data_IF_484499462684
#
_entry.id   IF_484499462684
#
_cell.length_a   1.000
_cell.length_b   1.000
_cell.length_c   1.000
_cell.angle_alpha   90.00
_cell.angle_beta   90.00
_cell.angle_gamma   90.00
#
_symmetry.space_group_name_H-M   'P 1'
#
loop_
_entity.id
_entity.type
_entity.pdbx_description
1 polymer ?
#
# COMPACT_ATOMS: atom_id res chain seq x y z
N UNK A 1 -61.80 -7.43 64.16
CA UNK A 1 -61.62 -8.45 62.92
C UNK A 1 -60.65 -8.17 62.59
N UNK A 2 -59.48 -9.16 62.29
CA UNK A 2 -58.47 -9.39 61.66
C UNK A 2 -57.74 -8.45 61.55
N UNK A 3 -55.82 -8.45 61.03
CA UNK A 3 -54.70 -9.34 61.30
C UNK A 3 -53.85 -8.48 61.03
N UNK A 4 -52.67 -9.25 61.81
CA UNK A 4 -51.20 -8.96 62.06
C UNK A 4 -49.91 -8.40 60.37
N UNK A 5 -49.01 -7.63 60.89
CA UNK A 5 -47.86 -8.23 60.14
C UNK A 5 -47.47 -7.60 59.01
N UNK A 6 -46.26 -6.95 59.34
CA UNK A 6 -44.52 -6.27 58.25
C UNK A 6 -45.09 -7.12 57.06
N UNK A 7 -44.01 -6.76 56.08
CA UNK A 7 -42.75 -6.94 55.62
C UNK A 7 -42.22 -6.14 54.48
N UNK A 8 -40.92 -5.59 55.36
CA UNK A 8 -39.61 -5.79 53.63
C UNK A 8 -39.43 -6.17 52.41
N UNK A 9 -39.29 -5.33 51.21
CA UNK A 9 -38.73 -6.20 50.40
C UNK A 9 -38.30 -5.06 50.01
N UNK A 10 -36.70 -4.94 49.66
CA UNK A 10 -35.69 -5.69 48.77
C UNK A 10 -35.49 -4.69 47.13
N UNK A 11 -33.70 -4.54 47.77
CA UNK A 11 -33.53 -3.62 46.50
C UNK A 11 -33.37 -4.24 45.48
N UNK A 12 -33.44 -3.18 43.80
CA UNK A 12 -32.76 -4.37 42.91
C UNK A 12 -32.22 -3.08 41.95
N UNK A 13 -31.11 -3.15 42.45
CA UNK A 13 -29.59 -2.49 41.49
C UNK A 13 -29.53 -2.94 40.15
N UNK A 14 -29.98 -2.53 39.19
CA UNK A 14 -29.64 -2.73 38.53
C UNK A 14 -28.31 -2.48 37.62
N UNK A 15 -27.08 -2.86 37.32
CA UNK A 15 -26.05 -2.90 36.91
C UNK A 15 -26.03 -3.26 35.56
N UNK A 16 -26.15 -1.97 34.73
CA UNK A 16 -25.86 -1.75 33.28
C UNK A 16 -24.38 -2.44 32.68
N UNK A 17 -24.40 -3.23 32.55
CA UNK A 17 -23.08 -3.60 31.97
C UNK A 17 -22.72 -3.06 30.32
N UNK A 18 -22.29 -1.40 30.68
CA UNK A 18 -21.54 -0.85 29.00
C UNK A 18 -20.38 -1.98 29.11
N UNK A 19 -20.84 -2.46 27.59
CA UNK A 19 -19.43 -3.19 26.98
C UNK A 19 -19.07 -1.67 26.10
N UNK A 20 -18.31 -1.27 26.99
CA UNK A 20 -17.74 -0.85 26.08
C UNK A 20 -16.25 -1.31 25.20
N UNK A 21 -17.00 -1.11 23.86
CA UNK A 21 -16.06 -0.90 22.87
C UNK A 21 -15.34 0.31 22.31
N UNK A 22 -13.79 -0.46 22.93
CA UNK A 22 -12.46 0.85 23.37
C UNK A 22 -12.51 0.57 21.63
N UNK A 23 -12.93 1.79 20.71
CA UNK A 23 -12.21 1.99 19.47
C UNK A 23 -10.89 2.34 19.86
N UNK A 24 -9.78 1.67 19.73
CA UNK A 24 -8.28 2.63 19.83
C UNK A 24 -8.16 2.84 18.36
N UNK A 25 -8.17 4.51 19.19
CA UNK A 25 -8.25 5.22 17.75
C UNK A 25 -6.25 5.29 17.75
N UNK A 26 -5.96 4.60 16.69
CA UNK A 26 -4.81 4.73 16.15
C UNK A 26 -4.02 5.92 16.28
N UNK A 27 -3.06 6.52 17.22
CA UNK A 27 -2.39 7.54 17.15
C UNK A 27 -1.54 8.01 16.05
N UNK A 28 -1.26 8.72 15.37
CA UNK A 28 -0.60 9.09 14.00
C UNK A 28 0.88 9.26 14.81
N UNK A 29 2.32 8.25 14.60
CA UNK A 29 3.23 8.39 14.60
C UNK A 29 3.68 6.81 16.08
N UNK A 30 3.15 6.04 16.24
CA UNK A 30 3.76 4.92 16.42
C UNK A 30 4.57 4.30 15.63
N UNK A 31 5.31 3.92 15.68
CA UNK A 31 6.55 2.86 14.47
C UNK A 31 5.27 1.94 14.17
N UNK A 32 5.38 1.23 13.20
CA UNK A 32 4.69 0.02 12.52
C UNK A 32 5.24 -1.07 13.31
N UNK A 33 5.03 -1.97 14.06
CA UNK A 33 5.61 -3.29 14.50
C UNK A 33 6.31 -3.91 12.98
N UNK A 34 7.23 -4.87 13.66
CA UNK A 34 7.43 -5.15 12.35
C UNK A 34 6.47 -6.95 11.94
N UNK A 35 6.05 -6.80 10.50
CA UNK A 35 5.03 -7.81 10.69
C UNK A 35 5.47 -9.47 10.99
N UNK A 36 4.53 -10.45 11.71
CA UNK A 36 5.13 -11.47 12.00
C UNK A 36 5.21 -12.41 10.42
N UNK A 37 6.15 -13.64 10.81
CA UNK A 37 6.21 -14.50 9.64
C UNK A 37 4.66 -15.18 9.44
N UNK A 38 3.83 -15.13 10.10
CA UNK A 38 2.67 -15.15 9.97
C UNK A 38 1.97 -14.72 8.88
N UNK A 39 2.19 -13.02 9.18
CA UNK A 39 1.25 -11.87 8.38
C UNK A 39 2.30 -12.03 7.07
N UNK A 40 3.79 -12.42 7.18
CA UNK A 40 4.28 -12.05 5.66
C UNK A 40 3.83 -13.39 4.51
N UNK A 41 3.59 -14.96 5.45
CA UNK A 41 2.76 -15.46 4.80
C UNK A 41 1.11 -15.18 4.06
N UNK A 42 0.23 -14.69 4.86
CA UNK A 42 -0.92 -14.38 4.98
C UNK A 42 -1.12 -13.49 3.69
N UNK A 43 -0.26 -12.36 3.57
CA UNK A 43 -0.14 -11.21 2.27
C UNK A 43 0.12 -11.70 1.54
N UNK A 44 1.26 -12.85 0.94
CA UNK A 44 1.52 -13.58 -0.05
C UNK A 44 0.46 -14.07 -0.67
N UNK A 45 -0.49 -14.55 0.49
CA UNK A 45 -1.74 -15.78 -0.25
C UNK A 45 -2.75 -15.13 -0.83
N UNK A 46 -3.15 -15.76 -2.18
CA UNK A 46 -4.48 -15.28 -2.41
C UNK A 46 -6.03 -15.20 -1.65
N UNK A 47 -6.54 -14.58 -2.00
CA UNK A 47 -7.73 -14.59 -1.41
C UNK A 47 -8.08 -12.49 -0.89
N UNK A 48 -9.21 -12.77 -0.52
CA UNK A 48 -9.40 -10.99 0.36
C UNK A 48 -10.10 -11.02 1.14
N UNK A 49 -9.66 -12.16 2.63
CA UNK A 49 -10.51 -12.30 3.74
C UNK A 49 -10.06 -11.09 4.33
N UNK A 50 -10.44 -10.71 6.04
CA UNK A 50 -9.84 -9.38 6.45
C UNK A 50 -8.55 -9.93 7.08
N UNK A 51 -8.62 -10.78 7.35
CA UNK A 51 -6.85 -11.15 7.88
C UNK A 51 -5.54 -11.15 7.01
N UNK A 52 -6.26 -11.79 5.59
CA UNK A 52 -5.03 -11.34 4.54
C UNK A 52 -5.25 -9.61 4.12
N UNK A 53 -6.36 -8.61 4.04
CA UNK A 53 -5.92 -7.36 4.06
C UNK A 53 -5.44 -6.70 4.70
N UNK A 54 -5.46 -6.98 6.42
CA UNK A 54 -4.29 -6.57 7.17
C UNK A 54 -3.33 -7.02 7.38
N UNK A 55 -2.95 -8.33 6.83
CA UNK A 55 -2.06 -8.50 6.44
C UNK A 55 -0.86 -7.67 5.59
N UNK A 56 -1.86 -7.40 4.76
CA UNK A 56 -0.83 -6.46 3.40
C UNK A 56 -0.83 -5.01 3.77
N UNK A 57 -1.93 -4.46 4.25
CA UNK A 57 -1.50 -3.07 5.20
C UNK A 57 -0.77 -2.99 5.92
N UNK A 58 -0.11 -4.37 6.99
CA UNK A 58 1.02 -4.45 7.86
C UNK A 58 1.92 -4.53 7.41
N UNK A 59 2.22 -5.44 6.44
CA UNK A 59 3.23 -5.68 5.64
C UNK A 59 3.70 -3.98 4.57
N UNK A 60 3.09 -3.57 4.02
CA UNK A 60 3.04 -2.45 3.17
C UNK A 60 3.61 -1.02 4.20
N UNK A 61 2.78 -1.10 5.52
CA UNK A 61 2.78 0.38 5.64
C UNK A 61 4.53 -0.24 6.67
N UNK A 62 4.73 -0.99 7.31
CA UNK A 62 5.97 -1.60 7.67
C UNK A 62 7.28 -1.27 6.82
N UNK A 63 6.96 -1.88 5.38
CA UNK A 63 7.90 -1.43 4.59
C UNK A 63 8.25 -0.18 4.05
N UNK A 64 7.46 0.61 4.05
CA UNK A 64 7.37 2.07 4.04
C UNK A 64 7.73 2.84 5.53
N UNK A 65 7.64 2.47 6.76
CA UNK A 65 8.50 2.71 8.14
C UNK A 65 9.64 2.70 8.17
N UNK A 66 10.56 1.52 7.23
CA UNK A 66 11.58 1.24 7.52
C UNK A 66 12.31 1.19 6.53
N UNK A 67 12.31 2.04 5.52
CA UNK A 67 12.65 2.72 4.82
C UNK A 67 12.61 4.05 4.34
N UNK A 68 13.44 4.46 3.31
CA UNK A 68 13.55 6.00 2.99
C UNK A 68 12.46 6.40 2.34
N UNK A 69 10.89 5.95 2.19
CA UNK A 69 10.16 6.24 1.71
C UNK A 69 9.32 6.76 2.89
N UNK A 70 9.63 6.43 3.73
CA UNK A 70 8.95 7.19 5.16
C UNK A 70 7.10 6.69 5.04
N UNK A 71 6.54 6.81 6.25
CA UNK A 71 5.39 6.55 6.46
C UNK A 71 4.04 8.02 6.08
N UNK A 72 4.73 8.99 5.98
CA UNK A 72 4.12 10.25 5.58
C UNK A 72 3.50 9.74 3.97
N UNK A 73 4.65 9.21 3.32
CA UNK A 73 4.59 8.90 1.81
C UNK A 73 3.66 7.55 1.61
N UNK A 74 3.64 6.79 2.71
CA UNK A 74 2.40 6.13 2.90
C UNK A 74 0.94 6.22 2.47
N UNK A 75 1.13 6.55 2.95
CA UNK A 75 -0.26 7.34 3.11
C UNK A 75 -1.14 7.79 1.45
N UNK A 76 -0.41 8.35 1.01
CA UNK A 76 -0.36 8.61 -0.61
C UNK A 76 -0.37 7.78 -1.73
N UNK A 77 1.02 6.85 -1.32
CA UNK A 77 1.28 6.04 -2.14
C UNK A 77 0.05 4.72 -2.09
N UNK A 78 -0.29 4.30 -0.89
CA UNK A 78 -1.58 3.05 -0.12
C UNK A 78 -2.48 3.11 -1.17
N UNK A 79 -3.28 5.17 -1.49
CA UNK A 79 -4.14 4.32 -2.32
C UNK A 79 -3.91 3.66 -3.94
N UNK A 80 -3.12 3.36 -4.37
CA UNK A 80 -2.63 3.04 -5.55
C UNK A 80 -2.36 1.75 -5.67
N UNK A 81 -2.38 0.99 -4.21
CA UNK A 81 -2.48 -0.27 -3.82
C UNK A 81 -3.40 -0.97 -3.97
N UNK A 82 -3.29 -1.88 -4.54
CA UNK A 82 -5.22 -3.26 -4.07
C UNK A 82 -4.67 -4.36 -3.65
N UNK A 83 -5.33 -3.57 -2.21
CA UNK A 83 -5.06 -4.75 -1.08
C UNK A 83 -5.79 -5.97 -0.83
N UNK A 84 -6.86 -6.12 -1.97
CA UNK A 84 -7.45 -7.18 -2.06
C UNK A 84 -6.50 -8.47 -3.11
N UNK A 85 -5.36 -8.04 -3.85
CA UNK A 85 -4.53 -8.93 -4.29
C UNK A 85 -3.31 -9.01 -3.48
N UNK A 86 -2.66 -9.79 -3.40
CA UNK A 86 -1.18 -10.63 -3.10
C UNK A 86 -0.25 -9.65 -2.56
N UNK A 87 0.44 -9.09 -1.96
CA UNK A 87 1.89 -8.39 -1.89
C UNK A 87 3.03 -8.97 -0.94
N UNK A 88 4.26 -8.72 -1.02
CA UNK A 88 5.10 -9.30 -0.24
C UNK A 88 6.44 -8.09 -0.79
N UNK A 89 7.02 -8.05 0.28
CA UNK A 89 8.48 -7.58 -0.34
C UNK A 89 9.31 -8.61 -0.73
N UNK A 90 10.22 -8.24 -1.91
CA UNK A 90 11.44 -9.14 -2.51
C UNK A 90 12.19 -8.43 -2.70
N UNK A 91 13.64 -9.08 -2.83
CA UNK A 91 14.80 -8.81 -3.09
C UNK A 91 14.99 -8.77 -4.73
N UNK A 92 15.69 -7.97 -5.21
CA UNK A 92 15.94 -6.94 -5.94
C UNK A 92 17.68 -7.52 -6.92
N UNK A 93 17.27 -8.60 -7.84
CA UNK A 93 19.12 -9.01 -8.08
C UNK A 93 19.74 -7.42 -8.85
N UNK A 94 20.96 -7.30 -8.76
CA UNK A 94 21.54 -5.95 -10.21
C UNK A 94 21.64 -6.67 -10.98
N UNK A 95 21.19 -5.84 -11.92
CA UNK A 95 21.01 -5.40 -13.41
C UNK A 95 19.64 -6.02 -14.30
N UNK A 96 18.79 -6.62 -13.27
CA UNK A 96 17.06 -6.76 -13.88
C UNK A 96 16.89 -5.30 -14.61
N UNK A 97 15.93 -5.80 -15.52
CA UNK A 97 15.57 -4.78 -16.40
C UNK A 97 14.12 -4.77 -15.64
N UNK A 98 13.35 -3.60 -15.07
CA UNK A 98 12.25 -3.21 -15.22
C UNK A 98 11.69 -1.89 -16.12
N UNK A 99 10.22 -1.45 -15.92
CA UNK A 99 10.15 -0.68 -16.85
C UNK A 99 9.24 0.63 -16.26
N UNK A 100 9.74 1.55 -16.68
CA UNK A 100 8.49 2.53 -15.89
C UNK A 100 8.58 4.04 -16.96
N UNK A 101 6.71 4.00 -17.03
CA UNK A 101 6.65 5.60 -17.26
C UNK A 101 6.75 6.58 -17.19
N UNK A 102 7.99 7.53 -17.87
CA UNK A 102 8.44 8.95 -16.69
C UNK A 102 7.96 9.95 -17.37
N UNK A 103 7.76 10.59 -17.01
CA UNK A 103 7.29 11.81 -18.13
C UNK A 103 8.21 12.67 -18.64
N UNK A 104 7.84 12.81 -19.75
CA UNK A 104 8.91 13.76 -20.90
C UNK A 104 8.90 15.06 -21.01
N UNK A 105 9.90 15.74 -22.07
CA UNK A 105 9.89 16.92 -21.77
C UNK A 105 10.57 17.92 -20.84
N UNK A 106 12.09 16.57 -20.15
CA UNK A 106 13.05 17.29 -19.10
C UNK A 106 14.22 16.66 -20.10
N UNK A 107 15.30 17.65 -20.32
CA UNK A 107 16.97 17.09 -20.78
C UNK A 107 17.56 15.70 -20.59
N UNK A 108 16.60 15.31 -19.16
CA UNK A 108 17.41 13.87 -18.63
C UNK A 108 16.06 13.02 -18.03
N UNK A 109 15.93 11.47 -18.39
CA UNK A 109 15.43 10.61 -17.98
C UNK A 109 15.59 10.96 -16.51
N UNK A 110 14.29 10.55 -15.37
CA UNK A 110 14.23 11.06 -14.20
C UNK A 110 13.51 9.69 -13.71
N UNK A 111 13.56 9.04 -12.97
CA UNK A 111 12.79 7.82 -12.63
C UNK A 111 12.19 8.06 -11.29
N UNK A 112 11.01 8.00 -11.48
CA UNK A 112 10.54 7.46 -9.80
C UNK A 112 11.16 6.21 -8.83
N UNK A 113 10.32 5.87 -7.84
CA UNK A 113 10.17 4.81 -6.91
C UNK A 113 9.35 3.50 -7.87
N UNK A 114 8.79 3.38 -8.58
CA UNK A 114 6.93 2.51 -9.00
C UNK A 114 7.87 2.36 -10.42
N UNK A 115 8.35 0.60 -10.37
CA UNK A 115 8.03 0.37 -11.50
C UNK A 115 7.33 -1.20 -12.03
N UNK A 116 7.45 -1.02 -13.22
CA UNK A 116 6.40 -2.60 -13.80
C UNK A 116 7.47 -3.49 -13.86
N UNK A 117 7.56 -4.61 -13.10
CA UNK A 117 8.44 -5.76 -13.58
C UNK A 117 7.91 -6.55 -15.30
N UNK A 118 6.66 -6.00 -15.83
CA UNK A 118 6.14 -6.92 -17.33
C UNK A 118 6.06 -5.50 -18.15
N UNK A 119 6.46 -6.04 -19.02
CA UNK A 119 7.25 -5.31 -20.39
C UNK A 119 5.54 -4.85 -21.10
N UNK A 120 4.43 -5.85 -20.84
CA UNK A 120 3.45 -5.12 -21.62
C UNK A 120 2.46 -4.24 -20.52
N UNK A 121 2.67 -3.68 -19.46
CA UNK A 121 2.30 -2.89 -18.49
C UNK A 121 1.73 -1.63 -19.29
N UNK A 122 0.53 -1.24 -18.93
CA UNK A 122 0.12 -0.25 -19.73
C UNK A 122 0.27 0.83 -18.55
N UNK A 123 0.29 2.50 -18.82
CA UNK A 123 -0.24 3.06 -17.86
C UNK A 123 -1.81 3.12 -16.66
N UNK A 124 -2.89 2.61 -17.61
CA UNK A 124 -3.68 2.51 -17.57
C UNK A 124 -3.96 1.53 -16.25
N UNK A 125 -3.54 0.36 -16.63
CA UNK A 125 -3.25 -0.95 -15.27
C UNK A 125 -2.12 -0.17 -14.62
N UNK A 126 -1.28 0.39 -14.68
CA UNK A 126 -0.39 0.82 -13.47
C UNK A 126 -1.00 1.77 -12.90
N UNK A 127 -2.21 2.38 -12.92
CA UNK A 127 -3.35 3.42 -11.82
C UNK A 127 -2.30 4.49 -12.70
N UNK A 128 -2.05 5.00 -13.48
CA UNK A 128 -1.50 6.36 -13.73
C UNK A 128 -2.10 6.77 -15.50
N UNK A 129 -2.14 8.38 -15.47
CA UNK A 129 -2.10 8.68 -16.97
C UNK A 129 -1.31 8.77 -17.51
N UNK A 130 -1.11 7.93 -19.00
CA UNK A 130 0.32 7.83 -19.88
C UNK A 130 -0.12 9.25 -20.44
N UNK A 131 -0.65 10.68 -20.91
CA UNK A 131 -0.41 12.01 -20.53
C UNK A 131 0.93 12.58 -20.70
N UNK A 132 1.80 12.80 -21.71
CA UNK A 132 3.19 13.50 -21.43
C UNK A 132 4.19 12.43 -20.46
N UNK A 133 4.08 11.27 -20.95
CA UNK A 133 4.60 10.31 -20.27
C UNK A 133 5.46 8.67 -21.85
N UNK A 134 6.67 8.75 -21.40
CA UNK A 134 7.50 7.80 -22.08
C UNK A 134 7.36 6.62 -21.37
N UNK A 135 7.68 5.17 -21.72
CA UNK A 135 8.29 3.64 -21.25
C UNK A 135 9.68 3.57 -21.32
N UNK A 136 10.57 3.87 -20.38
CA UNK A 136 11.74 3.43 -19.95
C UNK A 136 12.14 2.41 -19.58
N UNK A 137 13.08 1.72 -20.23
CA UNK A 137 13.85 0.62 -19.60
C UNK A 137 14.22 1.11 -18.49
N UNK A 138 14.65 0.35 -16.97
CA UNK A 138 15.18 0.83 -15.89
C UNK A 138 16.11 -0.65 -15.53
N UNK A 139 17.71 -0.14 -15.71
CA UNK A 139 18.29 -1.21 -15.01
C UNK A 139 18.27 -1.18 -13.59
N UNK A 140 18.23 -1.89 -12.15
CA UNK A 140 17.80 -1.45 -10.98
C UNK A 140 19.28 -2.43 -10.67
N UNK A 141 20.12 -1.60 -9.45
CA UNK A 141 20.81 -1.91 -8.75
C UNK A 141 20.15 -3.26 -7.54
N UNK A 142 21.14 -3.92 -6.86
CA UNK A 142 20.30 -4.81 -5.94
C UNK A 142 19.68 -4.02 -4.82
N UNK A 143 18.62 -4.83 -4.51
CA UNK A 143 18.11 -4.12 -3.15
C UNK A 143 16.81 -4.76 -2.99
N UNK A 144 16.09 -4.27 -2.09
CA UNK A 144 14.68 -4.48 -1.77
C UNK A 144 13.54 -3.90 -2.34
N UNK A 145 11.92 -4.41 -2.68
CA UNK A 145 11.05 -4.14 -3.24
C UNK A 145 9.96 -4.05 -2.56
N UNK A 146 8.78 -3.73 -2.65
CA UNK A 146 7.45 -3.96 -2.30
C UNK A 146 6.61 -4.44 -4.07
N UNK A 147 6.80 -5.66 -4.00
CA UNK A 147 5.71 -5.74 -5.38
C UNK A 147 4.23 -6.01 -4.61
N UNK A 148 3.33 -5.40 -5.88
CA UNK A 148 1.84 -5.19 -5.11
C UNK A 148 1.42 -5.58 -6.89
N UNK A 149 0.09 -5.29 -6.58
CA UNK A 149 -1.27 -5.03 -7.93
C UNK A 149 -0.97 -3.32 -7.66
N UNK A 150 -1.50 -2.68 -8.73
CA UNK A 150 -1.86 -1.74 -9.01
C UNK A 150 -3.63 -1.45 -8.62
N UNK A 151 -4.14 -0.52 -7.74
CA UNK A 151 -5.73 -0.45 -7.63
C UNK A 151 -5.68 0.25 -8.89
N UNK A 152 -7.58 0.56 -9.31
CA UNK A 152 -8.27 1.10 -10.13
C UNK A 152 -8.38 2.19 -9.10
N UNK A 153 -7.68 3.65 -10.07
CA UNK A 153 -7.52 4.95 -8.77
C UNK A 153 -7.85 6.02 -9.81
N UNK A 154 -8.52 7.30 -9.28
CA UNK A 154 -8.78 8.44 -10.44
C UNK A 154 -7.11 9.22 -10.11
N UNK A 155 -5.94 9.58 -11.30
CA UNK A 155 -5.34 9.93 -11.29
C UNK A 155 -5.42 11.68 -11.90
N UNK A 156 -5.51 12.15 -10.51
CA UNK A 156 -5.90 13.70 -10.44
C UNK A 156 -4.49 14.41 -10.24
N UNK A 157 -3.09 13.71 -10.41
CA UNK A 157 -2.28 14.44 -10.15
C UNK A 157 -1.13 14.60 -11.46
N UNK A 158 -1.39 13.58 -12.35
CA UNK A 158 -0.28 13.71 -13.61
C UNK A 158 -0.53 15.15 -14.36
N UNK A 159 -1.86 15.38 -14.59
CA UNK A 159 -1.80 16.57 -15.72
C UNK A 159 -3.08 17.84 -14.43
N UNK A 160 -1.96 19.07 -14.25
CA UNK A 160 -3.13 19.40 -13.71
C UNK A 160 -4.42 19.83 -14.28
N UNK A 161 -6.00 20.27 -13.40
CA UNK A 161 -7.05 20.28 -13.46
C UNK A 161 -7.87 18.86 -14.36
N UNK A 162 -7.46 17.88 -14.80
CA UNK A 162 -7.59 16.71 -15.40
C UNK A 162 -7.51 15.17 -14.34
N UNK A 163 -8.39 14.73 -14.09
CA UNK A 163 -7.96 13.41 -13.34
C UNK A 163 -9.20 12.27 -14.62
N UNK A 164 -8.24 11.26 -14.69
CA UNK A 164 -8.02 10.19 -15.05
C UNK A 164 -8.48 9.05 -14.19
N UNK A 165 -9.84 8.67 -14.84
CA UNK A 165 -10.31 6.97 -14.13
C UNK A 165 -9.66 6.21 -14.93
N UNK A 166 -8.23 5.03 -13.89
CA UNK A 166 -7.54 4.30 -14.32
C UNK A 166 -8.07 3.18 -13.96
N UNK A 167 -7.99 1.90 -14.37
CA UNK A 167 -8.38 0.33 -14.33
C UNK A 167 -7.70 -0.42 -13.04
N UNK A 168 -6.01 0.61 -13.31
CA UNK A 168 -5.33 -0.61 -11.95
C UNK A 168 -5.18 -2.31 -12.83
N UNK A 169 -4.91 -2.95 -11.78
CA UNK A 169 -4.80 -4.33 -11.94
C UNK A 169 -3.11 -4.96 -12.51
N UNK A 170 -2.52 -4.30 -13.01
CA UNK A 170 -1.31 -5.10 -12.81
C UNK A 170 0.43 -4.66 -12.20
N UNK A 171 1.02 -5.62 -12.08
CA UNK A 171 1.76 -5.59 -11.07
C UNK A 171 2.51 -4.86 -11.05
N UNK A 172 3.43 -3.83 -9.97
CA UNK A 172 4.18 -2.88 -10.27
C UNK A 172 4.72 -3.28 -8.56
N UNK A 173 6.22 -2.58 -8.36
CA UNK A 173 7.35 -2.44 -7.55
C UNK A 173 7.51 -1.39 -7.15
N UNK A 174 7.10 -1.02 -5.74
CA UNK A 174 7.82 0.32 -5.64
C UNK A 174 9.14 0.00 -4.39
N UNK A 175 10.13 0.77 -5.02
CA UNK A 175 11.59 0.49 -4.31
C UNK A 175 12.10 1.69 -3.51
N UNK A 176 13.04 1.64 -1.98
CA UNK A 176 13.36 2.77 -1.85
C UNK A 176 14.23 3.75 -2.22
N UNK A 177 13.92 5.16 -2.32
CA UNK A 177 14.82 5.70 -2.42
C UNK A 177 16.32 5.80 -2.86
N UNK A 178 17.00 5.07 -1.81
CA UNK A 178 18.65 4.41 -2.01
C UNK A 178 18.60 3.40 -3.03
N UNK A 179 18.03 2.63 -3.30
CA UNK A 179 17.85 1.45 -4.95
C UNK A 179 17.04 2.40 -5.72
N UNK A 180 16.60 3.30 -5.87
CA UNK A 180 16.23 4.78 -6.94
C UNK A 180 17.61 5.34 -7.50
N UNK A 181 18.33 5.39 -6.62
CA UNK A 181 18.98 6.41 -6.56
C UNK A 181 20.75 5.72 -7.51
N UNK A 182 20.18 4.32 -7.45
CA UNK A 182 21.42 3.76 -8.40
C UNK A 182 21.15 2.82 -9.56
N UNK A 183 18.98 3.29 -10.10
CA UNK A 183 18.48 2.83 -10.86
C UNK A 183 19.13 3.81 -12.30
N UNK A 184 19.81 2.91 -13.56
CA UNK A 184 19.82 3.52 -14.85
C UNK A 184 19.11 3.64 -16.20
N UNK A 185 19.55 4.45 -16.55
CA UNK A 185 18.46 4.39 -18.15
C UNK A 185 19.12 2.87 -18.99
N UNK A 186 18.02 2.14 -19.65
CA UNK A 186 18.26 1.20 -20.30
C UNK A 186 17.92 1.46 -22.00
N UNK A 187 17.63 2.89 -21.76
CA UNK A 187 16.59 3.43 -23.02
C UNK A 187 15.35 3.21 -23.19
N UNK A 188 14.36 3.49 -24.15
CA UNK A 188 13.32 3.72 -24.38
C UNK A 188 12.94 2.36 -24.54
N UNK A 189 11.49 1.44 -24.20
CA UNK A 189 10.90 0.83 -24.30
C UNK A 189 10.15 1.08 -25.67
N UNK A 190 10.77 -0.43 -26.73
CA UNK A 190 9.93 -0.09 -28.00
C UNK A 190 9.25 -1.11 -27.98
#
# INVERSE_FOLDING_TARGET
MRSFSNIARQATLAISLTVGLTLAAALPGQAQTAPTAEQVATAKATGSSADQLNARVVVASYFYASTDLTSARYADDSKGIDFSKPLQVIDIPAGITWFQYVRTGYDTVRFGNFFSPVVTATPDCLGISGTGRAEYKAVLPSGQGLQSVAAPIADCWTTPGICVQTKGGCAQVVVPNSVKAGVTSGGLAQ
#
